data_IF_709042434787
#
_entry.id   IF_709042434787
#
_cell.length_a   1.000
_cell.length_b   1.000
_cell.length_c   1.000
_cell.angle_alpha   90.00
_cell.angle_beta   90.00
_cell.angle_gamma   90.00
#
_symmetry.space_group_name_H-M   'P 1'
#
loop_
_entity.id
_entity.type
_entity.pdbx_description
1 polymer ?
#
# COMPACT_ATOMS: atom_id res chain seq x y z
N UNK A 1 3.03 -7.46 -19.09
CA UNK A 1 4.12 -7.05 -17.78
C UNK A 1 3.07 -5.82 -17.27
N UNK A 2 2.66 -6.82 -15.68
CA UNK A 2 2.36 -6.05 -14.71
C UNK A 2 3.23 -5.66 -13.77
N UNK A 3 2.78 -4.62 -12.83
CA UNK A 3 3.70 -3.58 -12.33
C UNK A 3 3.34 -3.38 -11.05
N UNK A 4 4.39 -4.17 -9.51
CA UNK A 4 4.13 -4.13 -8.27
C UNK A 4 4.28 -2.51 -7.70
N UNK A 5 3.00 -2.88 -6.85
CA UNK A 5 2.71 -1.70 -5.54
C UNK A 5 2.51 -1.70 -4.41
N UNK A 6 3.62 -1.42 -3.45
CA UNK A 6 3.41 -1.69 -2.26
C UNK A 6 1.87 -0.41 -1.28
N UNK A 7 1.25 -0.46 -0.70
CA UNK A 7 1.04 1.13 0.08
C UNK A 7 0.80 1.01 1.97
N UNK A 8 2.48 0.99 2.09
CA UNK A 8 2.69 0.49 3.72
C UNK A 8 1.95 2.21 4.66
N UNK A 9 1.75 2.07 5.91
CA UNK A 9 1.39 2.88 6.84
C UNK A 9 1.80 2.81 7.54
N UNK A 10 3.13 3.38 8.39
CA UNK A 10 3.91 3.35 9.42
C UNK A 10 3.19 4.47 10.58
N UNK A 11 3.33 3.83 12.05
CA UNK A 11 2.77 4.64 13.00
C UNK A 11 4.05 4.58 13.90
N UNK A 12 3.93 6.08 14.60
CA UNK A 12 5.12 6.12 15.50
C UNK A 12 4.95 7.42 16.78
N UNK A 13 4.14 6.98 17.91
CA UNK A 13 4.12 8.06 18.85
C UNK A 13 2.52 8.64 18.96
N UNK A 14 1.67 9.47 19.44
CA UNK A 14 0.26 9.95 19.45
C UNK A 14 0.23 11.11 18.74
N UNK A 15 1.09 11.55 17.94
CA UNK A 15 1.35 11.91 16.59
C UNK A 15 2.06 10.76 15.55
N UNK A 16 0.91 10.33 14.77
CA UNK A 16 1.30 9.03 13.95
C UNK A 16 1.90 9.59 12.34
N UNK A 17 3.34 9.30 12.56
CA UNK A 17 3.53 9.46 11.70
C UNK A 17 3.56 8.27 10.50
N UNK A 18 2.89 8.21 9.57
CA UNK A 18 2.88 7.33 8.17
C UNK A 18 3.72 7.81 7.50
N UNK A 19 4.59 6.80 7.32
CA UNK A 19 5.37 6.02 5.68
C UNK A 19 4.91 5.77 4.94
N UNK A 20 5.26 5.77 3.86
CA UNK A 20 4.62 4.95 2.82
C UNK A 20 6.03 4.21 1.97
N UNK A 21 5.72 2.77 1.97
CA UNK A 21 6.93 2.10 1.34
C UNK A 21 6.37 1.43 0.34
N UNK A 22 6.90 1.27 -0.59
CA UNK A 22 7.24 -0.06 -2.18
C UNK A 22 8.34 -0.95 -1.77
N UNK A 23 7.57 -1.93 -0.83
CA UNK A 23 8.17 -3.47 -0.57
C UNK A 23 8.80 -4.27 -1.87
N UNK A 24 9.83 -4.09 -1.91
CA UNK A 24 10.98 -5.03 -2.78
C UNK A 24 10.69 -6.18 -2.85
N UNK A 25 10.85 -6.78 -3.88
CA UNK A 25 10.81 -8.23 -3.92
C UNK A 25 11.95 -9.22 -3.32
N UNK A 26 13.06 -8.34 -2.43
CA UNK A 26 14.26 -9.27 -1.68
C UNK A 26 14.00 -9.18 -0.54
N UNK A 27 12.97 -8.11 0.18
CA UNK A 27 12.35 -7.94 1.42
C UNK A 27 12.77 -6.68 1.89
N UNK A 28 13.39 -6.12 0.91
CA UNK A 28 13.75 -4.52 1.64
C UNK A 28 12.52 -3.57 0.91
N UNK A 29 12.68 -2.77 1.49
CA UNK A 29 11.44 -1.34 1.35
C UNK A 29 11.85 -0.18 1.08
N UNK A 30 11.50 0.41 0.13
CA UNK A 30 11.89 2.20 -0.05
C UNK A 30 10.41 3.23 0.26
N UNK A 31 11.26 3.65 1.39
CA UNK A 31 10.01 4.21 2.19
C UNK A 31 10.11 5.85 2.41
N UNK A 32 9.21 6.15 2.34
CA UNK A 32 9.02 8.09 2.09
C UNK A 32 9.77 8.44 3.54
N UNK A 33 10.00 9.43 3.31
CA UNK A 33 9.81 10.57 4.58
C UNK A 33 7.88 10.52 5.22
N UNK A 34 8.24 10.41 6.48
CA UNK A 34 6.78 10.22 7.24
C UNK A 34 5.80 11.52 7.08
N UNK A 35 4.57 11.39 6.80
CA UNK A 35 3.80 12.37 7.01
C UNK A 35 3.25 12.05 8.58
N UNK A 36 2.64 13.85 9.10
CA UNK A 36 2.22 13.31 10.59
C UNK A 36 0.94 13.01 10.15
N UNK A 37 0.35 12.60 10.48
CA UNK A 37 -1.73 11.99 11.05
C UNK A 37 -1.94 12.23 12.15
N UNK A 38 -3.60 12.19 12.43
CA UNK A 38 -4.22 11.99 13.87
C UNK A 38 -5.07 11.45 13.79
N UNK A 39 -5.74 10.94 14.59
CA UNK A 39 -6.65 10.00 14.34
C UNK A 39 -8.01 10.92 13.95
N UNK A 40 -8.88 10.05 12.61
CA UNK A 40 -9.62 10.68 11.66
C UNK A 40 -8.94 11.47 10.73
N UNK A 41 -7.71 11.66 10.77
CA UNK A 41 -7.02 12.56 9.43
C UNK A 41 -7.22 11.37 8.16
N UNK A 42 -7.18 12.40 6.91
CA UNK A 42 -7.55 11.49 5.76
C UNK A 42 -6.23 11.83 4.96
N UNK A 43 -5.95 10.48 4.38
CA UNK A 43 -4.63 10.75 3.60
C UNK A 43 -4.85 10.21 2.24
N UNK A 44 -4.90 11.22 0.97
CA UNK A 44 -5.02 10.31 -0.16
C UNK A 44 -3.32 10.16 -0.78
N UNK A 45 -3.24 8.48 -1.06
CA UNK A 45 -2.30 8.24 -1.46
C UNK A 45 -2.50 7.65 -2.75
N UNK A 46 -1.41 7.93 -3.65
CA UNK A 46 -0.83 7.41 -5.38
C UNK A 46 -0.05 7.00 -5.91
N UNK A 47 0.31 5.59 -6.07
CA UNK A 47 1.29 5.26 -6.73
C UNK A 47 1.22 5.17 -8.66
N UNK A 48 2.68 5.64 -9.55
CA UNK A 48 2.01 5.80 -10.81
C UNK A 48 3.39 4.83 -11.30
N UNK A 49 3.62 4.19 -12.36
CA UNK A 49 4.83 3.83 -12.90
C UNK A 49 4.72 4.30 -14.59
N UNK A 50 5.30 5.26 -14.82
CA UNK A 50 5.91 5.97 -15.96
C UNK A 50 7.75 5.84 -16.00
N UNK A 51 8.14 5.87 -17.00
CA UNK A 51 9.42 6.45 -17.40
C UNK A 51 10.48 5.49 -16.65
N UNK A 52 10.36 4.27 -16.54
CA UNK A 52 11.03 3.05 -15.91
C UNK A 52 11.15 3.30 -14.44
N UNK A 53 10.12 4.67 -14.00
CA UNK A 53 10.27 4.69 -11.90
C UNK A 53 8.49 4.22 -11.43
N UNK A 54 8.81 4.20 -10.84
CA UNK A 54 7.52 4.01 -9.44
C UNK A 54 7.39 5.37 -8.84
N UNK A 55 6.41 6.24 -8.71
CA UNK A 55 6.79 7.50 -8.01
C UNK A 55 5.55 6.99 -7.10
N UNK A 56 5.55 7.50 -5.88
CA UNK A 56 4.38 7.29 -5.00
C UNK A 56 4.05 8.91 -4.32
N UNK A 57 3.37 8.98 -4.21
CA UNK A 57 2.66 10.47 -2.80
C UNK A 57 1.45 10.11 -2.07
N UNK A 58 2.19 10.98 -0.97
CA UNK A 58 0.88 10.65 0.22
C UNK A 58 0.22 12.15 0.26
N UNK A 59 -0.47 12.59 0.57
CA UNK A 59 -1.07 13.60 0.72
C UNK A 59 -2.28 13.83 1.77
N UNK A 60 -2.03 14.80 3.52
CA UNK A 60 -2.95 15.41 3.44
C UNK A 60 -4.27 15.85 3.69
N UNK A 61 -5.46 15.42 3.48
CA UNK A 61 -6.21 15.97 2.75
C UNK A 61 -7.19 16.68 3.95
N UNK A 62 -7.21 15.93 5.21
CA UNK A 62 -7.38 16.59 6.51
C UNK A 62 -6.69 15.87 7.73
N UNK A 63 -7.60 16.55 9.11
CA UNK A 63 -6.28 16.69 10.26
C UNK A 63 -5.11 17.43 10.51
N UNK A 64 -4.33 17.24 11.26
CA UNK A 64 -3.46 18.81 11.77
C UNK A 64 -2.02 18.54 11.28
N UNK A 65 -2.33 17.43 10.12
CA UNK A 65 -1.09 17.53 9.29
C UNK A 65 -1.43 18.23 8.16
N UNK A 66 -2.65 18.62 7.60
CA UNK A 66 -3.95 19.28 6.17
C UNK A 66 -2.83 19.92 5.42
N UNK A 67 -2.40 19.21 4.07
CA UNK A 67 -1.41 20.33 3.00
C UNK A 67 -0.37 19.57 2.95
N UNK A 68 0.08 18.75 3.76
CA UNK A 68 1.18 18.19 3.62
C UNK A 68 1.23 17.20 2.91
N UNK A 69 2.40 17.21 2.03
CA UNK A 69 2.78 15.92 1.63
C UNK A 69 4.22 14.99 1.18
N UNK A 70 4.34 14.30 0.83
CA UNK A 70 5.46 13.62 0.58
C UNK A 70 5.60 12.92 -0.31
N UNK A 71 6.98 12.83 -1.40
CA UNK A 71 6.99 11.68 -2.34
C UNK A 71 7.89 10.86 -2.36
N UNK A 72 8.12 9.51 -2.27
CA UNK A 72 9.20 9.15 -2.74
C UNK A 72 9.30 8.41 -4.30
N UNK A 73 10.54 8.40 -4.87
CA UNK A 73 10.31 7.89 -6.41
C UNK A 73 11.49 6.69 -6.86
N UNK A 74 11.43 6.05 -7.30
CA UNK A 74 12.34 4.45 -7.12
C UNK A 74 12.22 4.34 -8.75
N UNK A 75 13.65 3.34 -9.06
CA UNK A 75 13.60 3.48 -10.40
C UNK A 75 13.65 1.56 -10.42
N UNK A 76 12.49 0.95 -11.87
CA UNK A 76 12.56 -0.24 -11.69
C UNK A 76 13.87 -1.19 -11.85
N UNK A 77 14.78 -0.73 -11.77
CA UNK A 77 15.57 -1.44 -11.56
C UNK A 77 16.58 -1.45 -10.02
N UNK A 78 16.44 -0.58 -9.21
CA UNK A 78 16.26 -0.54 -7.76
C UNK A 78 15.07 -1.27 -6.99
N UNK A 79 13.91 -1.56 -8.12
CA UNK A 79 12.60 -2.19 -7.85
C UNK A 79 13.29 -4.24 -7.72
N UNK A 80 13.71 -4.24 -9.29
CA UNK A 80 13.79 -5.28 -9.22
C UNK A 80 14.95 -6.55 -9.70
N UNK A 81 16.23 -5.30 -9.00
CA UNK A 81 17.34 -6.37 -9.01
C UNK A 81 17.73 -7.20 -7.62
N UNK A 82 17.22 -8.47 -7.31
CA UNK A 82 17.62 -9.04 -6.39
C UNK A 82 18.34 -9.94 -6.89
N UNK A 83 19.87 -10.07 -6.45
CA UNK A 83 21.08 -11.01 -6.87
C UNK A 83 21.03 -12.09 -7.22
N UNK A 84 19.98 -13.08 -7.08
CA UNK A 84 19.54 -14.53 -7.64
C UNK A 84 18.50 -14.68 -7.98
N UNK A 85 18.28 -16.09 -8.67
CA UNK A 85 17.38 -16.28 -9.39
C UNK A 85 15.97 -16.78 -8.86
N UNK A 86 16.33 -16.19 -7.67
CA UNK A 86 15.27 -17.13 -6.48
C UNK A 86 13.74 -16.36 -6.26
N UNK A 87 13.94 -15.01 -6.55
CA UNK A 87 12.42 -14.44 -6.33
C UNK A 87 11.61 -14.74 -7.35
N UNK A 88 10.43 -16.00 -7.28
CA UNK A 88 9.32 -15.83 -8.24
C UNK A 88 9.24 -14.03 -8.70
N UNK A 89 9.03 -13.83 -9.75
CA UNK A 89 8.96 -12.56 -10.59
C UNK A 89 7.17 -12.14 -10.22
N UNK A 90 6.61 -12.56 -9.18
CA UNK A 90 4.75 -11.89 -8.69
C UNK A 90 4.74 -11.17 -8.82
N UNK A 91 4.12 -10.67 -9.24
CA UNK A 91 3.34 -8.99 -8.77
C UNK A 91 2.65 -9.04 -7.73
N UNK A 92 2.91 -7.74 -6.94
CA UNK A 92 1.74 -8.17 -5.40
C UNK A 92 1.41 -6.87 -5.26
N UNK A 93 0.01 -6.82 -5.00
CA UNK A 93 -0.37 -5.62 -4.44
C UNK A 93 -0.61 -5.63 -2.68
N UNK A 94 0.07 -4.65 -1.69
CA UNK A 94 0.15 -5.24 -0.52
C UNK A 94 -0.41 -3.55 0.51
N UNK A 95 -1.27 -4.04 0.66
CA UNK A 95 -2.35 -2.98 1.98
C UNK A 95 -1.54 -3.80 3.31
N UNK A 96 -0.46 -2.86 3.74
CA UNK A 96 -0.03 -3.39 5.08
C UNK A 96 -0.51 -2.10 6.25
N UNK A 97 -0.17 -2.13 7.25
CA UNK A 97 -0.12 -1.53 8.42
C UNK A 97 0.77 -2.34 9.49
N UNK A 98 2.20 -1.52 10.05
CA UNK A 98 3.12 -1.88 10.97
C UNK A 98 3.18 -0.50 11.99
N UNK A 99 3.24 -1.34 13.19
CA UNK A 99 3.81 -0.41 14.25
C UNK A 99 5.70 -0.79 14.25
N UNK A 100 6.34 0.22 13.52
CA UNK A 100 7.76 0.06 13.95
C UNK A 100 8.46 0.32 15.24
N UNK A 101 9.72 -0.17 15.90
CA UNK A 101 10.11 -0.34 16.77
C UNK A 101 9.77 -1.04 18.11
N UNK A 102 9.95 0.25 19.27
CA UNK A 102 9.71 -0.54 20.52
C UNK A 102 7.98 -0.38 20.58
N UNK A 103 7.30 0.31 19.59
CA UNK A 103 6.11 0.47 19.87
C UNK A 103 5.41 -0.51 19.38
N UNK A 104 5.77 -1.60 18.83
CA UNK A 104 4.97 -3.08 17.73
C UNK A 104 3.78 -3.19 18.82
N UNK A 105 3.42 -3.28 19.78
CA UNK A 105 2.46 -3.74 20.82
C UNK A 105 1.06 -2.54 20.96
N UNK A 106 1.46 -1.25 20.55
CA UNK A 106 0.68 -0.17 20.84
C UNK A 106 -0.28 -0.06 19.67
N UNK A 107 -0.50 -1.17 18.57
CA UNK A 107 -2.02 -0.61 17.59
C UNK A 107 -3.14 -0.92 18.21
N UNK A 108 -3.80 -0.45 18.21
CA UNK A 108 -5.25 -0.22 18.96
C UNK A 108 -6.34 -0.08 18.28
N UNK A 109 -6.00 0.70 17.32
CA UNK A 109 -7.20 1.02 16.15
C UNK A 109 -7.38 0.37 14.84
N UNK A 110 -8.38 0.95 13.91
CA UNK A 110 -8.25 0.08 12.69
C UNK A 110 -7.77 1.24 11.65
N UNK A 111 -7.01 0.45 10.83
CA UNK A 111 -6.58 1.10 9.42
C UNK A 111 -7.61 1.45 8.48
N UNK A 112 -8.52 2.12 7.75
CA UNK A 112 -9.13 2.17 6.82
C UNK A 112 -9.35 2.52 6.04
N UNK A 113 -8.92 1.93 4.35
CA UNK A 113 -8.41 2.26 3.21
C UNK A 113 -10.25 2.57 2.29
N UNK A 114 -10.04 3.43 1.48
CA UNK A 114 -11.65 4.12 0.35
C UNK A 114 -10.77 4.47 -0.31
N UNK A 115 -11.32 3.98 -1.50
CA UNK A 115 -11.22 4.42 -2.89
C UNK A 115 -10.38 4.17 -3.55
N UNK A 116 -10.21 2.12 -3.45
CA UNK A 116 -9.28 1.49 -4.07
C UNK A 116 -9.19 1.28 -5.20
N UNK A 117 -8.33 1.73 -6.14
CA UNK A 117 -8.01 1.55 -7.53
C UNK A 117 -6.70 1.13 -7.75
N UNK A 118 -6.20 0.18 -8.77
CA UNK A 118 -5.45 -0.40 -9.44
C UNK A 118 -5.45 -0.80 -10.82
N UNK A 119 -4.93 -0.06 -11.71
CA UNK A 119 -5.28 -0.35 -13.26
C UNK A 119 -3.77 -0.65 -13.41
N UNK A 120 -4.31 -2.11 -14.42
CA UNK A 120 -3.11 -2.39 -14.96
C UNK A 120 -2.65 -1.84 -16.40
N UNK A 121 -2.00 -2.16 -17.04
CA UNK A 121 -1.59 -1.72 -18.53
C UNK A 121 -2.47 -2.54 -19.40
N UNK A 122 -2.35 -3.74 -19.36
CA UNK A 122 -3.08 -4.78 -19.85
C UNK A 122 -4.06 -5.66 -18.69
N UNK A 123 -4.99 -6.89 -19.38
CA UNK A 123 -6.26 -6.89 -19.16
C UNK A 123 -5.39 -8.66 -18.60
N UNK A 124 -4.09 -9.30 -18.64
CA UNK A 124 -3.99 -10.83 -18.23
C UNK A 124 -3.64 -11.07 -17.00
N UNK A 125 -4.62 -11.76 -16.12
CA UNK A 125 -4.13 -12.21 -15.24
C UNK A 125 -5.05 -10.98 -14.01
N UNK A 126 -5.58 -10.08 -14.30
CA UNK A 126 -6.48 -9.18 -13.56
C UNK A 126 -7.44 -9.61 -12.86
N UNK A 127 -8.63 -10.64 -13.52
CA UNK A 127 -9.32 -10.38 -12.64
C UNK A 127 -9.63 -11.41 -11.93
N UNK A 128 -8.69 -12.88 -11.89
CA UNK A 128 -8.09 -13.82 -11.56
C UNK A 128 -7.26 -13.24 -10.18
N UNK A 129 -6.41 -12.24 -10.33
CA UNK A 129 -5.18 -12.13 -9.02
C UNK A 129 -6.21 -11.09 -8.19
N UNK A 130 -7.07 -10.24 -8.92
CA UNK A 130 -7.84 -9.19 -7.56
C UNK A 130 -9.30 -9.74 -7.19
N UNK A 131 -9.84 -10.53 -8.24
CA UNK A 131 -10.98 -11.57 -7.12
C UNK A 131 -10.46 -12.40 -6.03
N UNK A 132 -9.41 -12.72 -6.09
CA UNK A 132 -8.37 -13.72 -4.51
C UNK A 132 -8.50 -12.76 -3.83
N UNK A 133 -8.36 -11.56 -4.10
CA UNK A 133 -8.30 -11.17 -2.31
C UNK A 133 -9.08 -11.29 -1.46
N UNK A 134 -9.25 -11.98 -0.62
CA UNK A 134 -9.80 -12.61 -0.01
C UNK A 134 -9.36 -11.67 1.86
N UNK A 135 -10.32 -11.35 2.55
CA UNK A 135 -10.49 -11.14 4.25
C UNK A 135 -10.11 -12.52 4.60
N UNK A 136 -9.02 -11.90 5.39
CA UNK A 136 -8.30 -13.27 6.06
C UNK A 136 -7.61 -12.69 7.45
N UNK A 137 -6.90 -13.69 8.31
CA UNK A 137 -6.01 -13.46 9.58
C UNK A 137 -4.57 -14.08 9.57
N UNK A 138 -3.64 -13.52 10.30
CA UNK A 138 -2.20 -14.31 9.84
C UNK A 138 -2.10 -14.25 11.49
N UNK A 139 -3.00 -14.36 12.50
CA UNK A 139 -2.90 -14.14 13.45
C UNK A 139 -2.24 -12.56 14.42
N UNK A 140 -1.58 -11.85 13.72
CA UNK A 140 -1.36 -10.41 14.38
C UNK A 140 -2.01 -9.62 14.01
N UNK A 141 -3.61 -9.77 13.26
CA UNK A 141 -4.15 -8.84 13.12
C UNK A 141 -5.56 -9.18 11.84
N UNK A 142 -6.26 -8.98 11.17
CA UNK A 142 -7.08 -9.22 10.46
C UNK A 142 -7.79 -7.79 9.14
N UNK A 143 -7.50 -8.49 8.06
CA UNK A 143 -7.84 -7.44 6.91
C UNK A 143 -9.56 -7.79 6.70
N UNK A 144 -10.29 -6.91 6.49
CA UNK A 144 -11.67 -7.07 6.02
C UNK A 144 -11.73 -5.89 4.64
N UNK A 145 -12.48 -7.45 3.96
CA UNK A 145 -12.19 -6.44 2.27
C UNK A 145 -13.96 -6.45 1.58
N UNK A 146 -14.23 -6.17 0.80
CA UNK A 146 -15.52 -5.38 0.56
C UNK A 146 -15.49 -4.43 -0.67
N UNK A 147 -16.93 -5.26 -1.14
CA UNK A 147 -17.00 -4.31 -2.48
C UNK A 147 -16.11 -4.24 -4.11
N UNK A 148 -15.27 -5.47 -4.07
CA UNK A 148 -14.45 -5.69 -5.16
C UNK A 148 -15.57 -5.25 -6.36
N UNK A 149 -15.18 -5.02 -7.42
CA UNK A 149 -15.20 -4.88 -8.91
C UNK A 149 -14.07 -4.80 -9.45
N UNK A 150 -14.31 -5.30 -11.13
CA UNK A 150 -13.34 -4.90 -12.13
C UNK A 150 -14.50 -4.09 -13.16
N UNK A 151 -13.66 -3.03 -13.18
CA UNK A 151 -13.82 -2.06 -14.95
C UNK A 151 -14.39 -3.05 -16.00
N UNK A 152 -14.73 -2.58 -16.85
CA UNK A 152 -15.80 -3.05 -18.03
C UNK A 152 -14.44 -3.19 -19.09
N UNK A 153 -13.44 -2.39 -19.02
CA UNK A 153 -12.35 -2.62 -19.79
C UNK A 153 -11.56 -3.75 -19.43
N UNK A 154 -11.50 -4.52 -18.15
CA UNK A 154 -10.99 -5.91 -17.39
C UNK A 154 -9.74 -5.19 -16.95
N UNK A 155 -9.17 -3.98 -17.08
CA UNK A 155 -7.66 -3.71 -16.31
C UNK A 155 -7.71 -2.72 -15.01
N UNK A 156 -8.87 -2.06 -14.46
CA UNK A 156 -8.81 -1.60 -13.44
C UNK A 156 -10.04 -2.53 -11.92
N UNK A 157 -9.13 -3.19 -10.79
CA UNK A 157 -9.68 -3.49 -9.99
C UNK A 157 -10.22 -2.09 -9.09
N UNK A 158 -10.85 -2.64 -8.58
CA UNK A 158 -11.55 -1.71 -7.15
C UNK A 158 -12.20 -2.32 -5.91
N UNK A 159 -12.32 -1.62 -4.89
CA UNK A 159 -12.63 -2.05 -3.71
C UNK A 159 -13.16 -0.84 -2.98
N UNK A 160 -14.16 -0.89 -2.31
CA UNK A 160 -14.97 -0.24 -1.66
C UNK A 160 -13.84 0.11 -0.24
N UNK A 161 -13.68 -0.78 0.38
CA UNK A 161 -13.14 -0.69 1.34
C UNK A 161 -12.17 -2.47 1.87
N UNK A 162 -11.10 -1.54 2.51
CA UNK A 162 -10.12 -2.62 3.20
C UNK A 162 -9.60 -1.95 4.61
N UNK A 163 -9.92 -2.71 5.42
CA UNK A 163 -10.10 -2.32 7.22
C UNK A 163 -8.92 -3.34 7.52
N UNK A 164 -7.81 -2.33 8.13
CA UNK A 164 -6.93 -3.85 8.82
C UNK A 164 -7.02 -3.35 10.33
N UNK A 165 -7.50 -4.53 10.95
CA UNK A 165 -7.46 -4.63 12.50
C UNK A 165 -6.58 -5.21 13.13
N UNK A 166 -5.77 -4.28 14.16
CA UNK A 166 -5.13 -5.24 15.31
C UNK A 166 -5.23 -6.33 15.86
N UNK A 167 -5.08 -7.36 15.93
CA UNK A 167 -4.68 -8.71 16.98
C UNK A 167 -6.43 -8.67 17.59
#
# INVERSE_FOLDING_TARGET
>A
MLSCLALLALACTPALAISLGLVLPDGNSAISQGIWADEGAKITSTVNFSGGQWTQTANVVSGGGSGNSVTETVTANQYFNAPCACDSHTNFFVIESELDGQQTGDWNFDVTFTDISITAATTDGVSALCSGATSHSDGNGYVTISGYSLSSDGKTCNWSTMILSPP
#
